data_IF_041027017164
#
_entry.id   IF_041027017164
#
_cell.length_a   1.000
_cell.length_b   1.000
_cell.length_c   1.000
_cell.angle_alpha   90.00
_cell.angle_beta   90.00
_cell.angle_gamma   90.00
#
_symmetry.space_group_name_H-M   'P 1'
#
loop_
_entity.id
_entity.type
_entity.pdbx_description
1 polymer ?
#
# COMPACT_ATOMS: atom_id res chain seq x y z
N UNK A 1 -16.07 -22.36 -43.79
CA UNK A 1 -16.45 -22.57 -42.21
C UNK A 1 -15.45 -23.22 -41.27
N UNK A 2 -14.48 -21.56 -41.22
CA UNK A 2 -15.18 -20.60 -39.73
C UNK A 2 -16.15 -21.95 -38.58
N UNK A 3 -15.71 -21.93 -37.48
CA UNK A 3 -14.96 -21.11 -36.50
C UNK A 3 -14.44 -22.17 -35.56
N UNK A 4 -12.90 -22.02 -35.09
CA UNK A 4 -12.46 -20.82 -33.76
C UNK A 4 -12.99 -21.25 -32.58
N UNK A 5 -11.88 -21.12 -31.19
CA UNK A 5 -11.66 -20.53 -30.39
C UNK A 5 -10.55 -21.27 -29.32
N UNK A 6 -9.29 -20.28 -29.28
CA UNK A 6 -8.56 -20.30 -28.21
C UNK A 6 -9.29 -19.95 -26.80
N UNK A 7 -8.75 -20.50 -25.98
CA UNK A 7 -8.18 -19.37 -24.62
C UNK A 7 -6.76 -19.80 -23.99
N UNK A 8 -5.70 -19.07 -24.64
CA UNK A 8 -4.56 -18.77 -24.14
C UNK A 8 -4.70 -17.41 -23.05
N UNK A 9 -3.98 -17.87 -22.25
CA UNK A 9 -3.32 -16.81 -20.76
C UNK A 9 -2.45 -16.39 -20.99
N UNK A 10 -1.21 -15.61 -21.79
CA UNK A 10 -0.28 -15.28 -21.57
C UNK A 10 -0.02 -14.10 -20.52
N UNK A 11 1.09 -14.30 -19.85
CA UNK A 11 1.83 -12.98 -18.65
C UNK A 11 2.45 -12.66 -20.02
N UNK A 12 2.67 -11.60 -19.99
CA UNK A 12 3.62 -10.71 -21.04
C UNK A 12 4.51 -10.22 -20.02
N UNK A 13 6.15 -10.71 -20.37
CA UNK A 13 7.50 -9.76 -19.73
C UNK A 13 7.04 -8.27 -19.98
N UNK A 14 7.28 -7.25 -20.09
CA UNK A 14 7.63 -5.54 -20.26
C UNK A 14 9.21 -6.18 -20.30
N UNK A 15 9.64 -5.80 -21.52
CA UNK A 15 11.10 -5.30 -21.35
C UNK A 15 10.88 -4.04 -22.33
N UNK A 16 11.23 -2.51 -21.38
CA UNK A 16 12.16 -1.49 -22.03
C UNK A 16 13.03 -1.47 -21.65
N UNK A 17 13.98 -1.06 -22.82
CA UNK A 17 15.19 -0.53 -22.55
C UNK A 17 15.59 0.08 -23.33
N UNK A 18 15.85 1.66 -23.12
CA UNK A 18 16.61 2.51 -23.47
C UNK A 18 16.83 3.95 -22.44
N UNK A 19 17.55 4.79 -22.03
CA UNK A 19 18.70 4.72 -22.23
C UNK A 19 19.77 5.04 -21.42
N UNK A 20 20.92 5.80 -20.85
CA UNK A 20 22.05 5.22 -20.37
C UNK A 20 22.42 5.84 -19.03
N UNK A 21 22.93 5.14 -18.12
CA UNK A 21 23.98 6.02 -16.95
C UNK A 21 24.81 5.20 -16.90
N UNK A 22 26.15 5.41 -16.59
CA UNK A 22 27.60 4.31 -15.92
C UNK A 22 27.55 4.41 -15.15
N UNK A 23 27.64 3.01 -14.18
CA UNK A 23 28.43 3.11 -13.25
C UNK A 23 28.43 2.13 -12.09
N UNK A 24 29.45 1.22 -12.40
CA UNK A 24 29.56 -0.20 -11.76
C UNK A 24 29.11 -1.81 -11.92
N UNK A 25 30.33 -2.26 -13.04
CA UNK A 25 30.11 -3.39 -13.67
C UNK A 25 29.93 -4.21 -12.33
N UNK A 26 28.83 -5.06 -12.25
CA UNK A 26 28.79 -6.53 -11.38
C UNK A 26 28.34 -7.69 -12.62
N UNK A 27 28.88 -7.92 -12.90
CA UNK A 27 28.52 -9.00 -13.93
C UNK A 27 27.50 -9.71 -13.91
N UNK A 28 27.10 -9.41 -15.05
CA UNK A 28 25.34 -10.44 -14.87
C UNK A 28 25.81 -12.05 -14.27
N UNK A 29 25.48 -12.86 -13.07
CA UNK A 29 25.93 -13.42 -12.16
C UNK A 29 24.43 -15.05 -13.32
N UNK A 30 24.81 -16.21 -13.44
CA UNK A 30 24.27 -17.39 -14.31
C UNK A 30 22.83 -17.37 -13.76
N UNK A 31 21.92 -17.13 -14.48
CA UNK A 31 20.64 -17.85 -14.19
C UNK A 31 20.31 -18.49 -13.93
N UNK A 32 19.85 -19.73 -13.02
CA UNK A 32 19.93 -21.30 -12.94
C UNK A 32 18.94 -21.44 -14.20
N UNK A 33 18.98 -22.09 -14.94
CA UNK A 33 18.27 -22.59 -16.35
C UNK A 33 17.09 -23.78 -15.61
N UNK A 34 15.73 -23.61 -16.45
CA UNK A 34 15.43 -24.52 -16.15
C UNK A 34 15.48 -26.09 -16.49
N UNK A 35 15.42 -27.13 -15.32
CA UNK A 35 15.80 -28.33 -15.17
C UNK A 35 16.61 -28.76 -14.67
N UNK A 36 17.57 -26.95 -13.87
CA UNK A 36 18.58 -27.35 -12.49
C UNK A 36 17.80 -27.89 -11.48
N UNK A 37 18.17 -29.15 -10.76
CA UNK A 37 17.78 -29.82 -9.75
C UNK A 37 18.13 -29.02 -8.52
N UNK A 38 17.11 -29.35 -7.11
CA UNK A 38 17.31 -28.77 -5.65
C UNK A 38 16.66 -29.92 -5.08
N UNK A 39 17.34 -31.02 -4.92
CA UNK A 39 16.95 -31.60 -3.85
C UNK A 39 16.33 -33.04 -4.97
N UNK A 40 14.64 -32.83 -4.48
CA UNK A 40 14.08 -34.02 -5.21
C UNK A 40 13.28 -33.06 -5.90
N UNK A 41 13.22 -31.79 -6.23
CA UNK A 41 12.37 -30.42 -6.91
C UNK A 41 12.76 -29.89 -8.14
N UNK A 42 12.27 -30.05 -10.00
CA UNK A 42 13.49 -29.86 -10.79
C UNK A 42 12.57 -28.26 -10.84
N UNK A 43 13.59 -27.51 -10.57
CA UNK A 43 13.30 -25.74 -11.26
C UNK A 43 13.05 -25.78 -12.74
N UNK A 44 11.51 -24.74 -12.42
CA UNK A 44 11.25 -24.66 -13.89
C UNK A 44 11.25 -23.02 -14.24
N UNK A 45 10.36 -22.53 -14.31
CA UNK A 45 10.85 -20.97 -14.20
C UNK A 45 11.13 -20.49 -12.72
N UNK A 46 11.40 -19.09 -13.28
CA UNK A 46 11.83 -17.42 -12.32
C UNK A 46 10.52 -17.07 -11.75
N UNK A 47 10.26 -17.39 -10.73
CA UNK A 47 8.91 -16.03 -10.33
C UNK A 47 9.20 -14.87 -9.80
N UNK A 48 10.57 -14.88 -9.48
CA UNK A 48 11.63 -13.49 -8.75
C UNK A 48 12.20 -13.49 -8.45
N UNK A 49 13.74 -12.26 -8.35
CA UNK A 49 14.90 -12.21 -8.14
C UNK A 49 14.57 -11.03 -7.28
N UNK A 50 15.32 -11.81 -5.62
CA UNK A 50 15.54 -11.08 -4.61
C UNK A 50 17.06 -10.43 -4.47
N UNK A 51 17.63 -9.52 -3.30
CA UNK A 51 18.53 -9.74 -3.02
C UNK A 51 19.01 -10.38 -1.66
N UNK A 52 18.48 -11.61 -1.33
CA UNK A 52 19.05 -12.80 -0.27
C UNK A 52 18.70 -13.58 -1.42
N UNK A 53 18.30 -13.89 -2.38
CA UNK A 53 18.05 -14.73 -3.57
C UNK A 53 16.83 -15.07 -4.88
N UNK A 54 16.91 -16.08 -5.41
CA UNK A 54 15.93 -16.24 -6.50
C UNK A 54 15.11 -17.27 -5.98
N UNK A 55 13.64 -16.50 -6.33
CA UNK A 55 12.23 -17.79 -6.35
C UNK A 55 12.03 -18.35 -7.61
N UNK A 56 12.23 -19.72 -7.91
CA UNK A 56 11.25 -20.76 -8.75
C UNK A 56 9.89 -21.59 -8.71
N UNK A 57 9.46 -21.61 -9.54
CA UNK A 57 8.99 -22.45 -9.69
C UNK A 57 9.56 -23.86 -9.83
N UNK A 58 8.76 -24.70 -8.83
CA UNK A 58 9.48 -26.19 -9.10
C UNK A 58 8.44 -27.16 -9.13
N UNK A 59 8.96 -28.37 -9.40
CA UNK A 59 7.68 -29.40 -9.66
C UNK A 59 8.70 -30.82 -8.51
N UNK A 60 8.31 -31.11 -7.70
CA UNK A 60 8.50 -32.94 -7.18
C UNK A 60 8.80 -33.49 -8.26
N UNK A 61 9.88 -33.99 -8.80
CA UNK A 61 10.26 -35.51 -9.35
C UNK A 61 9.67 -36.79 -9.20
N UNK A 62 9.23 -36.82 -8.05
CA UNK A 62 8.72 -38.10 -8.20
C UNK A 62 6.89 -38.19 -7.88
N UNK A 63 6.63 -36.97 -6.87
CA UNK A 63 5.26 -37.07 -6.62
C UNK A 63 4.32 -35.80 -7.83
N UNK A 64 4.89 -35.16 -8.95
CA UNK A 64 4.83 -34.22 -9.65
C UNK A 64 4.16 -32.90 -8.78
N UNK A 65 4.37 -33.05 -7.52
CA UNK A 65 3.71 -31.66 -7.02
C UNK A 65 4.28 -30.47 -6.92
N UNK A 66 3.57 -29.61 -8.01
CA UNK A 66 4.24 -28.01 -7.72
C UNK A 66 4.64 -27.33 -6.46
N UNK A 67 5.47 -26.55 -6.06
CA UNK A 67 6.34 -25.95 -5.11
C UNK A 67 7.51 -24.37 -5.51
N UNK A 68 6.92 -23.61 -4.47
CA UNK A 68 8.12 -22.88 -4.94
C UNK A 68 9.82 -23.08 -4.67
N UNK A 69 10.64 -22.69 -5.00
CA UNK A 69 12.15 -23.04 -4.60
C UNK A 69 12.71 -21.55 -4.37
N UNK A 70 12.94 -21.70 -3.38
CA UNK A 70 13.99 -20.21 -3.07
C UNK A 70 15.45 -20.25 -3.01
N UNK A 71 16.26 -20.28 -3.89
CA UNK A 71 17.80 -20.30 -3.56
C UNK A 71 18.46 -19.20 -3.34
N UNK A 72 18.73 -18.33 -2.03
CA UNK A 72 20.20 -18.08 -1.68
C UNK A 72 21.08 -17.72 -2.20
N UNK A 73 21.90 -16.98 -2.47
CA UNK A 73 23.29 -16.18 -3.29
C UNK A 73 24.10 -16.98 -2.48
N UNK A 74 25.15 -17.65 -2.82
CA UNK A 74 26.48 -18.13 -2.96
C UNK A 74 27.40 -17.77 -1.75
N UNK A 75 27.46 -16.60 -1.91
CA UNK A 75 28.41 -15.30 -1.03
C UNK A 75 27.98 -16.07 0.35
N UNK A 76 26.74 -16.46 0.81
CA UNK A 76 26.20 -16.87 2.64
C UNK A 76 26.24 -18.23 2.67
N UNK A 77 27.74 -18.84 1.70
CA UNK A 77 27.95 -20.19 2.09
C UNK A 77 29.05 -20.63 2.46
N UNK A 78 29.97 -19.42 2.62
CA UNK A 78 31.36 -19.71 3.15
C UNK A 78 31.70 -20.10 4.44
N UNK A 79 30.89 -19.85 5.28
CA UNK A 79 31.09 -20.76 6.98
C UNK A 79 30.16 -21.71 7.11
N UNK A 80 30.45 -23.18 7.30
CA UNK A 80 30.03 -24.26 7.67
C UNK A 80 29.21 -24.09 9.09
N UNK A 81 29.42 -22.87 9.69
CA UNK A 81 28.31 -22.86 11.07
C UNK A 81 26.86 -21.91 10.45
N UNK A 82 27.46 -21.07 9.48
CA UNK A 82 26.24 -20.71 9.10
C UNK A 82 25.09 -21.38 8.25
N UNK A 83 25.13 -22.47 7.71
CA UNK A 83 24.76 -23.92 6.89
C UNK A 83 23.60 -24.36 8.29
N UNK A 84 24.18 -24.74 9.43
CA UNK A 84 23.86 -25.69 10.50
C UNK A 84 22.92 -24.50 11.11
N UNK A 85 23.25 -23.23 11.49
CA UNK A 85 22.24 -21.92 11.86
C UNK A 85 21.05 -21.80 10.87
N UNK A 86 21.35 -21.85 9.57
CA UNK A 86 19.57 -22.08 8.36
C UNK A 86 19.30 -23.09 8.85
N UNK A 87 20.00 -24.40 8.81
CA UNK A 87 19.41 -25.71 9.27
C UNK A 87 18.39 -25.77 10.47
N UNK A 88 18.65 -25.18 11.09
CA UNK A 88 18.52 -25.26 12.63
C UNK A 88 17.21 -23.91 12.67
N UNK A 89 17.22 -23.17 12.16
CA UNK A 89 16.09 -21.73 11.94
C UNK A 89 15.17 -22.29 10.97
N UNK A 90 15.24 -22.76 9.72
CA UNK A 90 14.49 -23.77 9.37
C UNK A 90 13.44 -25.02 9.34
N UNK A 91 14.03 -25.17 10.69
CA UNK A 91 13.58 -26.25 11.31
C UNK A 91 12.59 -25.85 12.43
N UNK A 92 12.61 -24.83 13.65
CA UNK A 92 11.95 -23.64 14.27
C UNK A 92 10.52 -23.41 13.23
N UNK A 93 10.99 -22.89 12.51
CA UNK A 93 10.11 -22.32 11.44
C UNK A 93 9.24 -23.38 10.46
N UNK A 94 9.24 -24.18 10.67
CA UNK A 94 8.66 -25.79 9.77
C UNK A 94 7.83 -26.08 11.14
N UNK A 95 7.95 -26.05 12.12
CA UNK A 95 7.39 -26.45 12.92
C UNK A 95 5.80 -25.55 13.57
N UNK A 96 5.77 -24.25 13.31
CA UNK A 96 5.15 -23.21 13.19
C UNK A 96 3.91 -23.65 12.06
N UNK A 97 2.82 -24.40 12.59
CA UNK A 97 1.70 -24.53 11.57
C UNK A 97 0.86 -23.54 11.86
N UNK A 98 0.26 -22.85 10.96
CA UNK A 98 -0.41 -21.58 10.79
C UNK A 98 -1.27 -21.51 9.57
N UNK A 99 -2.84 -21.21 9.43
CA UNK A 99 -2.85 -20.99 8.21
C UNK A 99 -2.42 -20.03 7.45
N UNK A 100 -1.81 -18.78 8.16
CA UNK A 100 -1.40 -17.17 7.25
C UNK A 100 -0.09 -17.44 7.64
N UNK A 101 0.64 -18.40 7.89
CA UNK A 101 2.36 -18.66 7.43
C UNK A 101 2.12 -19.97 6.05
N UNK A 102 3.16 -19.04 5.30
CA UNK A 102 3.81 -20.16 4.31
C UNK A 102 4.57 -21.40 4.85
N UNK A 103 3.70 -22.66 4.73
CA UNK A 103 4.34 -23.78 4.72
C UNK A 103 5.65 -24.38 3.97
N UNK A 104 6.62 -24.21 4.77
CA UNK A 104 8.00 -25.17 4.29
C UNK A 104 8.52 -26.65 4.04
N UNK A 105 8.12 -27.01 2.57
CA UNK A 105 8.64 -28.49 2.93
C UNK A 105 9.55 -29.15 2.71
N UNK A 106 10.55 -28.68 2.73
CA UNK A 106 11.88 -28.93 2.35
C UNK A 106 13.09 -27.41 2.57
N UNK A 107 14.66 -27.97 2.70
CA UNK A 107 15.31 -27.37 2.38
C UNK A 107 16.71 -28.09 2.45
N UNK A 108 17.71 -27.56 1.91
CA UNK A 108 19.39 -27.97 1.69
C UNK A 108 19.68 -27.09 0.67
N UNK A 109 21.15 -28.10 0.68
CA UNK A 109 22.12 -27.52 -0.43
C UNK A 109 22.13 -27.84 -1.75
N UNK A 110 22.33 -26.49 -2.72
CA UNK A 110 22.51 -26.65 -4.25
C UNK A 110 24.04 -27.36 -4.09
N UNK A 111 24.10 -28.20 -5.40
CA UNK A 111 25.92 -28.50 -5.47
C UNK A 111 26.53 -27.53 -5.35
N UNK A 112 26.46 -25.92 -5.74
CA UNK A 112 27.25 -25.17 -5.55
C UNK A 112 27.04 -24.82 -4.64
N UNK A 113 26.51 -24.97 -3.72
CA UNK A 113 26.64 -24.81 -2.39
C UNK A 113 26.08 -23.71 -1.42
N UNK A 114 24.77 -23.35 -2.70
CA UNK A 114 23.98 -22.36 -2.28
C UNK A 114 22.60 -22.66 -1.44
N UNK A 115 22.50 -22.27 -0.38
CA UNK A 115 21.30 -22.89 0.38
C UNK A 115 20.01 -22.61 -0.83
N UNK A 116 19.22 -24.05 -0.02
CA UNK A 116 17.76 -23.19 -0.84
C UNK A 116 16.38 -24.18 0.11
N UNK A 117 15.27 -23.23 0.29
CA UNK A 117 14.29 -24.18 0.65
C UNK A 117 13.13 -24.01 0.09
N UNK A 118 12.12 -25.23 0.14
CA UNK A 118 11.00 -25.21 -0.71
C UNK A 118 9.54 -25.23 0.10
N UNK A 119 8.57 -24.44 -0.76
CA UNK A 119 7.54 -23.85 0.35
C UNK A 119 6.67 -24.08 -0.86
N UNK A 120 5.46 -24.13 -0.27
CA UNK A 120 3.91 -24.00 -0.84
C UNK A 120 4.21 -22.93 -2.15
N UNK A 121 3.95 -23.47 -3.15
CA UNK A 121 3.73 -22.64 -4.08
C UNK A 121 1.91 -21.94 -4.32
N UNK A 122 1.85 -20.31 -3.91
CA UNK A 122 0.90 -20.00 -3.81
C UNK A 122 0.41 -18.87 -5.36
N UNK A 123 -0.59 -18.79 -5.41
CA UNK A 123 -1.05 -17.76 -5.97
C UNK A 123 -1.56 -16.57 -5.42
N UNK A 124 -1.48 -15.11 -6.01
CA UNK A 124 -2.19 -14.19 -5.30
C UNK A 124 -1.05 -13.27 -5.90
N UNK A 125 -1.56 -12.01 -5.22
CA UNK A 125 -0.69 -10.81 -5.08
C UNK A 125 -0.12 -10.24 -3.87
N UNK A 126 1.03 -9.80 -3.97
CA UNK A 126 1.76 -9.35 -2.67
C UNK A 126 0.83 -8.01 -2.05
N UNK A 127 1.19 -7.65 -0.56
CA UNK A 127 0.37 -6.30 -0.21
C UNK A 127 0.38 -5.20 -0.61
N UNK A 128 1.94 -5.46 -0.96
CA UNK A 128 2.78 -4.23 -1.90
C UNK A 128 2.05 -3.84 -3.17
N UNK A 129 1.55 -5.05 -4.11
CA UNK A 129 1.21 -4.55 -4.69
C UNK A 129 -0.41 -4.32 -5.32
N UNK A 130 -1.06 -4.43 -3.96
CA UNK A 130 -2.32 -4.29 -3.45
C UNK A 130 -2.27 -2.72 -3.28
N UNK A 131 -1.51 -2.15 -2.37
CA UNK A 131 -1.07 -0.75 -2.15
C UNK A 131 -1.07 -0.54 -3.43
N UNK A 132 0.04 -0.64 -4.25
CA UNK A 132 -0.02 0.09 -5.26
C UNK A 132 -0.73 0.15 -6.53
N UNK A 133 -1.81 -0.65 -6.12
CA UNK A 133 -2.68 -0.93 -7.29
C UNK A 133 -4.09 0.17 -6.50
N UNK A 134 -4.86 0.24 -5.59
CA UNK A 134 -5.53 0.73 -4.43
C UNK A 134 -5.23 2.20 -3.80
N UNK A 135 -4.17 2.26 -3.57
CA UNK A 135 -3.44 3.39 -3.11
C UNK A 135 -3.87 3.00 -1.36
N UNK A 136 -3.73 4.47 -0.42
CA UNK A 136 -4.32 4.29 0.56
C UNK A 136 -5.46 3.21 0.97
N UNK A 137 -5.03 3.09 2.26
CA UNK A 137 -6.67 1.74 2.73
C UNK A 137 -7.38 3.09 3.92
N UNK A 138 -8.57 3.00 4.29
CA UNK A 138 -9.54 3.09 5.64
C UNK A 138 -8.43 2.24 6.41
N UNK A 139 -8.93 2.41 7.58
CA UNK A 139 -8.48 1.94 8.97
C UNK A 139 -9.14 0.89 9.08
N UNK A 140 -10.17 0.38 8.79
CA UNK A 140 -10.98 -0.60 8.87
C UNK A 140 -10.07 -2.10 7.79
N UNK A 141 -9.79 -1.38 6.45
CA UNK A 141 -9.35 -2.34 5.66
C UNK A 141 -8.22 -2.46 6.26
N UNK A 142 -6.80 -1.35 6.55
CA UNK A 142 -5.87 -1.85 7.26
C UNK A 142 -5.27 -3.05 8.50
N UNK A 143 -6.59 -2.94 9.18
CA UNK A 143 -7.04 -3.69 10.23
C UNK A 143 -7.62 -5.00 9.92
N UNK A 144 -8.25 -5.19 8.70
CA UNK A 144 -8.87 -6.32 8.18
C UNK A 144 -7.48 -7.23 7.65
N UNK A 145 -6.47 -6.76 6.73
CA UNK A 145 -4.93 -7.18 6.62
C UNK A 145 -4.67 -7.79 7.49
N UNK A 146 -4.03 -6.65 8.19
CA UNK A 146 -3.23 -6.76 10.02
C UNK A 146 -3.67 -7.53 10.95
N UNK A 147 -4.75 -7.92 10.57
CA UNK A 147 -5.80 -8.95 12.07
C UNK A 147 -4.78 -10.39 11.36
N UNK A 148 -4.91 -11.16 10.32
CA UNK A 148 -4.30 -12.94 10.01
C UNK A 148 -2.76 -12.35 9.98
N UNK A 149 -2.17 -11.01 10.03
CA UNK A 149 -0.76 -11.33 9.66
C UNK A 149 -0.33 -11.24 11.27
N UNK A 150 -0.94 -10.25 12.59
CA UNK A 150 -0.97 -10.37 14.02
C UNK A 150 -0.48 -11.67 14.42
N UNK A 151 -2.00 -12.79 13.78
CA UNK A 151 -2.29 -14.36 14.36
C UNK A 151 -1.02 -15.14 14.24
N UNK A 152 -0.17 -14.57 12.88
CA UNK A 152 0.88 -15.34 12.44
C UNK A 152 1.84 -14.81 12.99
N UNK A 153 2.61 -13.86 13.27
CA UNK A 153 3.60 -13.10 14.54
C UNK A 153 3.46 -13.78 15.52
N UNK A 154 2.22 -13.69 16.22
CA UNK A 154 2.01 -14.36 17.09
C UNK A 154 2.67 -15.91 17.32
N UNK A 155 2.04 -16.31 16.30
CA UNK A 155 2.28 -17.72 16.64
C UNK A 155 3.77 -18.27 16.18
N UNK A 156 4.61 -17.27 15.61
CA UNK A 156 5.73 -17.57 15.47
C UNK A 156 6.52 -17.06 17.03
N UNK A 157 6.34 -16.09 17.62
CA UNK A 157 6.71 -15.56 18.61
C UNK A 157 6.37 -16.63 19.63
N UNK A 158 5.65 -17.28 19.87
CA UNK A 158 5.08 -18.09 20.80
C UNK A 158 6.31 -19.23 20.76
N UNK A 159 6.99 -19.67 19.91
CA UNK A 159 7.30 -20.62 18.75
C UNK A 159 9.13 -20.50 19.42
N UNK A 160 9.40 -19.34 19.92
CA UNK A 160 10.59 -18.02 20.11
C UNK A 160 11.16 -17.70 18.87
N UNK A 161 10.24 -17.61 17.29
CA UNK A 161 10.86 -16.67 16.56
C UNK A 161 10.74 -15.63 16.39
N UNK A 162 11.47 -14.59 15.72
CA UNK A 162 10.82 -13.53 15.66
C UNK A 162 10.95 -12.71 14.23
N UNK A 163 10.20 -12.39 13.26
CA UNK A 163 10.17 -11.81 12.09
C UNK A 163 11.51 -11.08 11.12
N UNK A 164 11.89 -10.24 11.68
CA UNK A 164 12.65 -9.14 11.51
C UNK A 164 13.05 -8.73 10.31
N UNK A 165 12.03 -9.29 8.92
CA UNK A 165 11.50 -8.70 7.91
C UNK A 165 10.32 -8.44 7.35
N UNK A 166 9.65 -7.95 8.50
CA UNK A 166 8.00 -7.70 7.95
C UNK A 166 8.17 -6.40 7.26
N UNK A 167 7.20 -6.87 5.87
CA UNK A 167 7.27 -5.59 4.80
C UNK A 167 5.63 -6.11 4.13
N UNK A 168 5.46 -4.92 3.38
CA UNK A 168 3.98 -5.71 2.31
C UNK A 168 4.18 -6.38 1.61
N UNK A 169 5.42 -6.75 0.97
CA UNK A 169 6.16 -7.83 -0.31
C UNK A 169 6.24 -8.70 0.58
N UNK A 170 6.18 -8.59 1.46
CA UNK A 170 6.85 -10.55 2.35
C UNK A 170 4.95 -10.73 2.68
N UNK A 171 4.32 -9.89 2.58
CA UNK A 171 2.53 -10.94 2.82
C UNK A 171 1.84 -10.67 1.20
N UNK A 172 1.54 -12.29 0.94
CA UNK A 172 1.06 -12.46 -0.01
C UNK A 172 -0.50 -12.59 0.37
N UNK A 173 -1.63 -11.69 -0.33
CA UNK A 173 -2.82 -11.80 -0.46
C UNK A 173 -3.46 -13.03 -1.15
N UNK A 174 -3.93 -14.29 -0.87
CA UNK A 174 -3.97 -15.26 -1.96
C UNK A 174 -5.50 -14.92 -2.03
N UNK A 175 -6.58 -14.65 -1.33
CA UNK A 175 -7.93 -14.17 -1.48
C UNK A 175 -7.97 -13.30 -0.84
N UNK A 176 -8.78 -12.05 -1.83
CA UNK A 176 -9.35 -11.02 -1.61
C UNK A 176 -10.72 -10.86 -1.26
N UNK A 177 -11.62 -10.01 -0.33
CA UNK A 177 -12.98 -10.18 0.23
C UNK A 177 -12.51 -9.33 1.42
N UNK A 178 -14.10 -9.20 2.19
CA UNK A 178 -14.14 -8.02 3.26
C UNK A 178 -13.20 -8.94 4.68
N UNK A 179 -12.75 -10.42 4.62
CA UNK A 179 -11.96 -10.79 5.22
C UNK A 179 -10.76 -11.54 4.30
N UNK A 180 -9.73 -10.96 4.15
CA UNK A 180 -8.35 -11.55 3.31
C UNK A 180 -8.17 -12.91 3.33
N UNK A 181 -7.61 -13.69 3.08
CA UNK A 181 -6.57 -14.56 3.62
C UNK A 181 -5.41 -14.44 2.65
N UNK A 182 -4.73 -14.58 3.60
CA UNK A 182 -3.27 -14.24 3.15
C UNK A 182 -1.98 -15.24 3.66
N UNK A 183 -0.98 -15.09 3.18
CA UNK A 183 0.18 -15.92 3.89
C UNK A 183 1.40 -15.10 4.04
N UNK A 184 1.50 -14.59 4.97
CA UNK A 184 3.27 -14.66 5.55
C UNK A 184 4.62 -15.38 5.16
N UNK A 185 5.08 -14.43 4.47
CA UNK A 185 6.35 -15.32 2.89
C UNK A 185 7.43 -14.63 4.52
N UNK A 186 8.63 -15.57 3.73
CA UNK A 186 10.27 -15.35 4.59
C UNK A 186 10.24 -14.93 5.93
N UNK A 187 10.32 -16.10 6.72
CA UNK A 187 10.97 -15.34 8.42
C UNK A 187 11.78 -15.29 8.48
N UNK A 188 12.75 -14.10 7.73
CA UNK A 188 13.98 -13.68 7.81
C UNK A 188 15.02 -14.57 8.05
N UNK A 189 14.89 -15.55 7.71
CA UNK A 189 15.67 -16.98 7.58
C UNK A 189 17.28 -16.72 7.10
N UNK A 190 17.21 -15.79 5.88
CA UNK A 190 18.78 -14.98 5.61
C UNK A 190 19.26 -14.17 6.36
N UNK A 191 18.69 -13.48 7.18
CA UNK A 191 18.53 -12.11 7.83
C UNK A 191 19.36 -13.05 9.84
N UNK A 192 18.95 -13.95 9.83
CA UNK A 192 19.10 -15.22 10.87
C UNK A 192 20.78 -15.61 10.73
N UNK A 193 20.74 -16.29 9.64
CA UNK A 193 22.28 -16.25 8.78
C UNK A 193 23.53 -15.67 8.81
N UNK A 194 23.50 -14.24 9.20
CA UNK A 194 24.36 -13.12 9.06
C UNK A 194 24.54 -13.08 10.58
N UNK A 195 23.86 -13.07 11.22
CA UNK A 195 24.24 -12.69 13.13
C UNK A 195 25.25 -13.85 13.75
N UNK A 196 26.39 -13.71 13.91
CA UNK A 196 27.53 -14.25 14.56
C UNK A 196 26.76 -13.39 16.03
N UNK A 197 26.83 -14.31 16.81
CA UNK A 197 26.83 -13.96 18.30
C UNK A 197 28.07 -13.18 18.66
N UNK A 198 27.90 -11.91 19.18
CA UNK A 198 29.60 -10.89 19.19
C UNK A 198 30.02 -10.14 17.87
N UNK A 199 28.92 -9.83 16.51
CA UNK A 199 28.95 -8.72 15.42
C UNK A 199 28.16 -8.71 14.98
N UNK A 200 27.75 -7.76 16.40
CA UNK A 200 26.42 -7.10 16.14
C UNK A 200 26.91 -5.96 15.65
N UNK A 201 26.38 -5.44 14.32
CA UNK A 201 27.43 -4.20 13.90
C UNK A 201 27.66 -3.94 12.72
N UNK A 202 28.09 -5.05 11.23
CA UNK A 202 28.80 -4.75 10.19
C UNK A 202 27.38 -4.78 9.51
N UNK A 203 27.23 -3.46 8.73
CA UNK A 203 26.48 -2.92 7.73
C UNK A 203 26.61 -4.17 6.60
N UNK A 204 25.75 -5.28 6.27
CA UNK A 204 26.44 -6.12 5.33
C UNK A 204 25.83 -5.45 3.91
N UNK A 205 27.56 -5.46 3.51
CA UNK A 205 27.29 -5.00 2.15
C UNK A 205 26.62 -5.75 0.99
N UNK A 206 25.44 -5.60 0.62
CA UNK A 206 24.21 -5.97 0.21
C UNK A 206 22.82 -6.22 0.48
N UNK A 207 22.77 -5.60 1.01
CA UNK A 207 20.98 -5.03 1.88
C UNK A 207 20.65 -3.92 1.29
N UNK A 208 19.41 -4.02 0.36
CA UNK A 208 18.79 -3.17 -0.75
C UNK A 208 18.51 -2.24 -0.08
N UNK A 209 17.63 -1.03 -0.36
CA UNK A 209 17.60 0.60 0.31
C UNK A 209 15.78 -0.04 0.57
N UNK A 210 14.80 -1.02 -0.34
CA UNK A 210 13.86 -1.20 -0.02
C UNK A 210 13.88 -2.19 1.48
N UNK A 211 14.68 -2.75 2.02
CA UNK A 211 14.62 -3.33 3.22
C UNK A 211 14.60 -2.52 4.20
N UNK A 212 15.12 -1.54 4.11
CA UNK A 212 15.85 -0.44 4.98
C UNK A 212 14.49 0.26 5.33
N UNK A 213 13.41 0.12 5.00
CA UNK A 213 12.23 1.08 5.35
C UNK A 213 11.42 0.76 6.28
N UNK A 214 11.28 -0.89 6.49
CA UNK A 214 10.35 -1.44 8.07
C UNK A 214 11.75 -1.67 8.65
N UNK A 215 12.96 -1.70 8.59
CA UNK A 215 13.83 -1.88 9.53
C UNK A 215 14.21 -1.49 11.49
N UNK A 216 13.48 -1.81 12.12
CA UNK A 216 13.31 -0.90 13.67
C UNK A 216 14.89 -0.37 13.61
N UNK A 217 14.99 0.52 14.84
CA UNK A 217 16.39 0.56 15.30
C UNK A 217 17.55 0.14 15.86
N UNK A 218 16.99 -0.78 16.72
CA UNK A 218 17.92 -1.62 17.28
C UNK A 218 18.32 -2.72 16.43
N UNK A 219 17.69 -2.98 14.91
CA UNK A 219 18.47 -3.89 14.04
C UNK A 219 19.50 -3.10 13.20
N UNK A 220 19.43 -2.10 13.33
CA UNK A 220 20.74 -0.50 12.88
C UNK A 220 21.65 -0.62 13.33
N UNK A 221 21.38 -0.58 14.83
CA UNK A 221 22.57 -0.31 15.84
C UNK A 221 23.39 -2.23 16.26
N UNK A 222 22.37 -3.08 15.60
CA UNK A 222 23.13 -4.47 16.48
C UNK A 222 22.40 -4.69 17.66
N UNK A 223 21.02 -4.33 17.98
CA UNK A 223 20.87 -4.51 19.60
C UNK A 223 19.88 -5.64 19.16
N UNK A 224 19.63 -6.44 20.74
CA UNK A 224 18.50 -6.90 20.63
C UNK A 224 17.40 -7.13 20.34
N UNK A 225 17.26 -8.07 19.24
CA UNK A 225 16.34 -8.41 18.65
C UNK A 225 15.05 -9.43 19.18
N UNK A 226 13.90 -8.71 19.26
CA UNK A 226 13.03 -9.59 20.18
C UNK A 226 11.39 -9.31 19.81
N UNK A 227 10.62 -9.78 20.03
CA UNK A 227 8.91 -9.20 19.73
C UNK A 227 8.73 -8.01 19.17
N UNK A 228 9.32 -6.85 20.11
CA UNK A 228 9.20 -5.64 19.99
C UNK A 228 9.58 -4.73 18.58
N UNK A 229 10.26 -5.68 17.96
CA UNK A 229 10.83 -5.69 16.29
C UNK A 229 9.70 -5.70 15.81
N UNK A 230 9.13 -6.63 15.76
CA UNK A 230 7.81 -7.15 14.61
C UNK A 230 7.14 -5.90 15.07
N UNK A 231 6.61 -5.60 15.85
CA UNK A 231 5.85 -4.69 16.62
C UNK A 231 6.26 -2.88 16.01
N UNK A 232 7.79 -2.72 15.72
CA UNK A 232 8.11 -1.50 14.91
C UNK A 232 7.51 -1.60 13.53
N UNK A 233 7.99 -2.92 12.48
CA UNK A 233 7.28 -3.27 11.44
C UNK A 233 6.01 -3.36 10.91
N UNK A 234 5.44 -3.88 11.84
CA UNK A 234 3.97 -3.32 12.31
C UNK A 234 3.40 -1.85 12.17
N UNK A 235 4.01 -1.22 12.51
CA UNK A 235 4.04 0.31 12.70
C UNK A 235 3.94 1.00 11.41
N UNK A 236 5.07 0.68 11.37
CA UNK A 236 5.78 1.07 9.38
C UNK A 236 4.84 0.99 8.30
N UNK A 237 4.17 -0.55 8.30
CA UNK A 237 3.43 -1.37 7.46
C UNK A 237 2.08 -0.51 7.64
N UNK A 238 1.40 -0.42 8.93
CA UNK A 238 0.05 0.61 9.01
C UNK A 238 0.21 1.81 8.50
N UNK A 239 1.34 2.76 8.94
CA UNK A 239 1.35 3.66 8.49
C UNK A 239 1.41 3.74 6.74
N UNK A 240 1.81 2.63 5.98
CA UNK A 240 2.16 2.24 4.38
C UNK A 240 0.87 2.24 4.37
N UNK A 241 0.03 1.58 4.65
CA UNK A 241 -1.63 0.90 4.11
C UNK A 241 -2.29 2.04 4.62
N UNK A 242 -2.13 3.59 5.40
CA UNK A 242 -2.96 3.92 5.75
C UNK A 242 -2.73 5.52 4.65
N UNK A 243 -0.92 5.67 4.42
CA UNK A 243 -0.85 6.66 3.77
C UNK A 243 -0.68 6.22 2.18
N UNK A 244 -0.50 5.05 1.69
CA UNK A 244 0.37 4.47 0.69
C UNK A 244 2.08 4.58 0.42
N UNK A 245 2.62 5.65 1.47
CA UNK A 245 3.94 5.76 1.33
C UNK A 245 4.40 5.27 2.99
N UNK A 246 5.56 4.90 2.91
CA UNK A 246 6.19 5.27 3.94
C UNK A 246 6.41 5.92 5.10
N UNK A 247 6.73 5.71 6.29
CA UNK A 247 6.82 6.85 7.24
C UNK A 247 8.20 7.94 7.17
N UNK A 248 9.17 7.43 6.76
CA UNK A 248 10.50 7.61 6.41
C UNK A 248 10.94 7.30 4.88
N UNK A 249 11.79 8.37 4.59
CA UNK A 249 11.69 8.08 2.53
C UNK A 249 12.77 8.65 2.69
N UNK A 250 14.13 8.01 2.17
CA UNK A 250 15.49 8.69 1.25
C UNK A 250 15.66 7.86 0.24
N UNK A 251 16.54 8.60 -0.72
CA UNK A 251 16.93 7.62 -1.58
C UNK A 251 18.82 7.18 -0.84
N UNK A 252 18.90 8.26 -0.08
CA UNK A 252 20.60 7.98 0.77
C UNK A 252 20.21 6.90 1.75
N UNK A 253 20.52 5.37 1.91
CA UNK A 253 20.76 4.58 3.13
C UNK A 253 21.11 5.09 4.24
N UNK A 254 22.08 5.84 4.49
CA UNK A 254 22.55 6.56 5.76
C UNK A 254 21.41 7.50 6.37
N UNK A 255 20.99 8.34 5.32
CA UNK A 255 19.99 9.48 5.75
C UNK A 255 18.39 8.20 6.63
N UNK A 256 17.86 7.43 5.97
CA UNK A 256 16.93 6.55 6.04
C UNK A 256 17.40 6.05 7.15
N UNK A 257 18.31 5.50 7.90
CA UNK A 257 18.44 5.05 8.70
C UNK A 257 19.44 5.86 10.16
N UNK A 258 18.92 7.03 9.42
CA UNK A 258 19.24 8.36 10.81
C UNK A 258 17.65 8.79 10.95
N UNK A 259 16.66 8.63 10.90
CA UNK A 259 15.61 9.29 10.54
C UNK A 259 14.92 8.00 10.95
N UNK A 260 14.94 6.96 10.93
CA UNK A 260 14.35 5.67 11.60
C UNK A 260 15.06 5.85 13.15
N UNK A 261 16.27 6.12 13.30
CA UNK A 261 17.42 6.31 14.72
C UNK A 261 16.47 7.27 15.41
N UNK A 262 16.44 8.43 14.91
CA UNK A 262 16.25 9.53 15.30
C UNK A 262 15.18 10.72 14.68
N UNK A 263 14.73 10.46 14.13
CA UNK A 263 13.53 11.83 13.26
C UNK A 263 12.21 10.72 14.09
N UNK A 264 11.37 12.19 14.25
CA UNK A 264 9.86 11.94 15.27
C UNK A 264 9.42 10.87 14.25
N UNK A 265 8.63 10.55 14.60
CA UNK A 265 7.71 9.75 13.73
C UNK A 265 6.34 10.37 13.13
N UNK A 266 6.06 10.75 12.09
CA UNK A 266 4.77 11.40 11.25
C UNK A 266 3.47 10.68 11.74
N UNK A 267 2.80 11.65 12.06
CA UNK A 267 1.52 11.50 12.12
C UNK A 267 0.57 10.95 10.71
N UNK A 268 -0.14 9.27 10.46
CA UNK A 268 -0.78 9.44 9.77
C UNK A 268 -2.01 10.36 9.37
N UNK A 269 -2.49 10.87 9.84
CA UNK A 269 -3.51 11.82 10.10
C UNK A 269 -3.15 13.03 9.24
N UNK A 270 -1.99 13.90 8.92
CA UNK A 270 -1.70 14.72 7.95
C UNK A 270 -1.72 14.28 6.39
N UNK A 271 -2.13 12.84 6.61
CA UNK A 271 -1.79 12.27 4.98
C UNK A 271 -2.90 11.49 4.61
N UNK A 272 -3.72 10.69 5.74
CA UNK A 272 -4.81 10.38 5.39
C UNK A 272 -5.92 10.81 6.50
N UNK A 273 -7.42 10.66 6.09
CA UNK A 273 -8.65 10.74 7.76
C UNK A 273 -8.57 9.36 8.24
N UNK A 274 -7.58 9.24 9.11
CA UNK A 274 -7.57 8.92 9.82
C UNK A 274 -7.71 9.40 11.62
N UNK A 275 -8.53 8.41 12.82
CA UNK A 275 -8.86 8.84 14.11
C UNK A 275 -7.39 9.54 14.63
N UNK A 276 -7.44 10.48 15.89
CA UNK A 276 -5.98 10.74 16.72
C UNK A 276 -5.86 9.20 17.25
N UNK A 277 -6.55 8.16 17.48
CA UNK A 277 -6.73 6.87 18.37
C UNK A 277 -5.68 6.12 17.10
N UNK A 278 -6.21 6.09 16.22
CA UNK A 278 -5.06 5.31 15.27
C UNK A 278 -3.79 5.83 14.75
N UNK A 279 -3.44 7.67 15.24
CA UNK A 279 -2.27 7.93 15.30
C UNK A 279 -1.81 7.59 16.11
N UNK A 280 -2.06 7.45 17.27
CA UNK A 280 -1.53 7.23 18.71
C UNK A 280 -1.09 6.10 19.00
N UNK A 281 -1.68 4.66 18.36
CA UNK A 281 -1.11 3.58 18.02
C UNK A 281 -0.27 3.33 16.83
N UNK A 282 -0.18 4.17 15.86
CA UNK A 282 0.99 4.00 14.97
C UNK A 282 2.65 5.08 15.95
N UNK A 283 2.09 5.83 16.17
CA UNK A 283 3.36 6.94 16.36
C UNK A 283 4.02 5.85 18.17
N UNK A 284 3.29 4.92 18.82
CA UNK A 284 3.74 4.56 19.14
C UNK A 284 4.20 2.92 19.21
N UNK A 285 3.94 2.29 18.26
CA UNK A 285 4.69 1.40 17.24
C UNK A 285 5.92 1.44 16.95
N UNK A 286 6.16 2.88 16.49
CA UNK A 286 7.41 3.49 15.64
C UNK A 286 8.26 4.23 16.91
N UNK A 287 7.74 4.26 18.29
CA UNK A 287 8.96 4.55 18.91
C UNK A 287 10.21 4.15 19.30
N UNK A 288 11.19 4.65 19.40
CA UNK A 288 12.94 4.39 19.26
C UNK A 288 12.91 3.54 19.94
N UNK A 289 12.69 3.94 20.65
CA UNK A 289 12.92 2.91 22.50
C UNK A 289 11.57 1.43 22.19
N UNK A 290 12.49 0.25 22.36
CA UNK A 290 12.05 -0.73 22.15
C UNK A 290 10.66 -1.44 23.09
N UNK A 291 10.98 -0.80 24.48
CA UNK A 291 10.25 -0.99 25.57
C UNK A 291 9.01 -0.15 25.56
N UNK A 292 9.10 0.92 25.25
CA UNK A 292 7.99 1.79 25.20
C UNK A 292 6.55 1.79 24.16
N UNK A 293 7.09 0.69 23.13
CA UNK A 293 6.14 -0.06 22.03
C UNK A 293 4.93 -0.78 22.76
N UNK A 294 4.14 -1.05 21.97
CA UNK A 294 3.60 -2.41 22.47
C UNK A 294 4.27 -3.52 22.82
N UNK A 295 4.24 -4.34 23.87
CA UNK A 295 4.49 -5.87 24.57
C UNK A 295 5.05 -7.22 23.88
N UNK A 296 3.33 -6.90 22.59
CA UNK A 296 3.51 -8.26 22.01
C UNK A 296 2.52 -7.47 21.05
N UNK A 297 2.23 -8.33 19.58
CA UNK A 297 1.58 -8.41 18.65
C UNK A 297 0.15 -8.33 18.82
N UNK A 298 -0.43 -9.15 19.70
CA UNK A 298 -1.48 -8.92 20.43
C UNK A 298 -1.93 -7.85 20.81
N UNK A 299 -1.31 -7.09 21.96
CA UNK A 299 -1.29 -6.04 22.55
C UNK A 299 -0.95 -4.79 21.43
N UNK A 300 -0.43 -4.57 20.36
CA UNK A 300 -0.55 -3.48 19.49
C UNK A 300 -2.22 -4.26 18.54
N UNK A 301 -2.58 -5.45 18.29
CA UNK A 301 -3.93 -6.02 17.33
C UNK A 301 -4.76 -5.41 18.23
N UNK A 302 -5.04 -5.38 19.38
CA UNK A 302 -6.03 -5.31 20.64
C UNK A 302 -6.11 -3.48 20.61
N UNK A 303 -5.16 -2.61 20.63
CA UNK A 303 -5.07 -1.21 20.59
C UNK A 303 -5.48 -0.78 18.99
N UNK A 304 -5.18 -1.81 18.28
CA UNK A 304 -5.69 -1.24 16.39
C UNK A 304 -7.35 -1.32 16.72
N UNK A 305 -7.82 -2.60 17.41
CA UNK A 305 -9.20 -2.82 17.14
C UNK A 305 -9.56 -1.76 17.60
N UNK A 306 -9.45 -1.50 19.28
CA UNK A 306 -10.18 -0.06 19.99
C UNK A 306 -9.61 1.41 18.85
N UNK A 307 -8.70 1.22 18.65
CA UNK A 307 -8.52 2.58 17.54
C UNK A 307 -9.37 3.25 16.98
N UNK A 308 -10.01 1.54 16.03
CA UNK A 308 -9.98 1.24 14.68
C UNK A 308 -12.35 1.44 14.88
N UNK A 309 -12.40 0.56 16.38
CA UNK A 309 -13.88 0.67 17.37
C UNK A 309 -14.00 1.85 17.73
N UNK A 310 -13.33 2.35 18.40
CA UNK A 310 -13.40 4.33 19.13
C UNK A 310 -14.00 4.94 18.32
N UNK A 311 -15.73 5.03 18.65
CA UNK A 311 -16.47 5.97 18.11
C UNK A 311 -15.54 7.73 17.85
N UNK A 312 -15.53 7.19 16.59
CA UNK A 312 -15.02 8.93 16.44
C UNK A 312 -16.46 10.00 16.82
N UNK A 313 -15.83 10.19 18.19
CA UNK A 313 -16.99 10.93 19.18
C UNK A 313 -16.77 12.56 18.66
N UNK A 314 -16.78 12.38 17.31
CA UNK A 314 -18.15 13.54 17.08
C UNK A 314 -19.05 13.12 15.85
N UNK A 315 -20.23 13.21 16.88
CA UNK A 315 -21.27 13.02 16.12
C UNK A 315 -21.30 13.53 14.70
N UNK A 316 -21.72 12.16 13.48
CA UNK A 316 -21.76 12.69 12.47
C UNK A 316 -23.51 13.15 12.18
N UNK A 317 -22.98 14.70 12.01
CA UNK A 317 -24.56 15.52 12.07
C UNK A 317 -24.64 15.63 10.32
N UNK A 318 -25.90 15.21 10.09
CA UNK A 318 -26.68 15.65 8.93
C UNK A 318 -26.70 17.11 8.54
N UNK A 319 -25.97 17.54 7.85
CA UNK A 319 -26.03 19.08 7.23
C UNK A 319 -26.10 19.61 5.96
N UNK A 320 -27.37 20.11 5.42
CA UNK A 320 -27.39 20.80 3.96
C UNK A 320 -25.89 21.59 3.60
N UNK A 321 -25.59 20.75 2.69
CA UNK A 321 -24.49 21.21 2.07
C UNK A 321 -24.58 21.98 0.37
N UNK A 322 -23.59 22.20 -0.16
CA UNK A 322 -23.06 22.57 -1.98
C UNK A 322 -22.66 21.71 -1.92
N UNK A 323 -22.21 20.67 -3.15
CA UNK A 323 -21.43 19.97 -3.34
C UNK A 323 -21.45 20.39 -5.16
N UNK A 324 -20.00 20.03 -5.48
CA UNK A 324 -19.98 20.33 -6.84
C UNK A 324 -19.34 18.76 -7.67
N UNK A 325 -19.78 17.90 -8.48
CA UNK A 325 -18.79 17.44 -9.67
C UNK A 325 -18.15 17.50 -10.23
N UNK A 326 -16.87 17.76 -10.10
CA UNK A 326 -16.05 17.93 -11.74
C UNK A 326 -15.49 16.82 -12.37
N UNK A 327 -15.78 16.71 -13.77
CA UNK A 327 -15.78 15.44 -14.41
C UNK A 327 -15.35 15.83 -15.38
N UNK A 328 -14.15 15.31 -15.50
CA UNK A 328 -13.11 15.28 -17.27
C UNK A 328 -13.86 14.66 -18.20
N UNK A 329 -14.31 14.56 -19.10
CA UNK A 329 -14.77 13.32 -20.52
C UNK A 329 -13.39 13.18 -21.22
N UNK A 330 -13.01 12.08 -21.32
CA UNK A 330 -12.03 11.96 -22.77
C UNK A 330 -12.76 11.19 -23.41
N UNK A 331 -12.17 11.90 -25.25
CA UNK A 331 -13.26 10.92 -26.17
C UNK A 331 -12.61 9.56 -26.23
N UNK A 332 -13.13 8.69 -26.80
CA UNK A 332 -13.11 7.13 -26.78
C UNK A 332 -11.80 6.77 -28.01
N UNK A 333 -10.66 7.62 -27.84
CA UNK A 333 -9.39 7.18 -28.41
C UNK A 333 -8.52 6.29 -27.65
N UNK A 334 -7.27 5.97 -28.22
CA UNK A 334 -6.66 4.91 -27.66
C UNK A 334 -5.58 6.55 -26.64
N UNK A 335 -5.60 6.68 -25.78
CA UNK A 335 -4.87 7.68 -24.79
C UNK A 335 -3.77 6.69 -23.69
N UNK A 336 -2.71 6.64 -24.86
CA UNK A 336 -1.48 6.03 -23.88
C UNK A 336 -0.18 7.00 -24.20
N UNK A 337 -0.60 8.57 -23.99
CA UNK A 337 0.63 9.50 -24.22
C UNK A 337 0.73 10.44 -23.44
N UNK A 338 1.77 10.14 -22.55
CA UNK A 338 2.41 10.42 -20.94
C UNK A 338 1.95 12.73 -21.39
N UNK A 339 1.88 13.01 -22.91
CA UNK A 339 1.42 14.15 -23.07
C UNK A 339 -0.19 14.61 -22.42
N UNK A 340 -0.83 13.33 -22.38
CA UNK A 340 -2.34 13.68 -22.34
C UNK A 340 -2.48 13.89 -20.54
N UNK A 341 -1.87 12.48 -19.99
CA UNK A 341 -1.83 12.36 -18.37
C UNK A 341 -0.97 13.75 -18.33
N UNK A 342 -0.02 14.43 -18.52
CA UNK A 342 0.22 16.06 -17.83
C UNK A 342 -0.83 16.88 -17.99
N UNK A 343 -1.14 16.65 -18.99
CA UNK A 343 -2.55 17.84 -19.87
C UNK A 343 -3.06 17.95 -18.57
N UNK A 344 -3.90 16.18 -18.33
CA UNK A 344 -5.18 15.81 -17.36
C UNK A 344 -4.54 16.17 -15.98
N UNK A 345 -3.60 16.06 -15.59
CA UNK A 345 -3.09 16.51 -14.33
C UNK A 345 -3.37 17.94 -14.13
N UNK A 346 -2.58 18.66 -14.92
CA UNK A 346 -3.00 20.51 -14.87
C UNK A 346 -4.52 20.71 -15.01
N UNK A 347 -5.09 20.33 -15.72
CA UNK A 347 -7.01 20.06 -15.12
C UNK A 347 -7.19 20.17 -13.64
N UNK A 348 -6.76 18.89 -13.98
CA UNK A 348 -7.56 18.39 -12.16
C UNK A 348 -7.02 19.14 -11.35
N UNK A 349 -5.26 19.55 -11.20
CA UNK A 349 -4.81 20.70 -10.25
C UNK A 349 -5.50 22.23 -10.44
N UNK A 350 -6.27 22.38 -11.67
CA UNK A 350 -6.71 23.62 -11.46
C UNK A 350 -8.13 23.81 -10.97
N UNK A 351 -8.87 22.45 -11.13
CA UNK A 351 -10.14 22.02 -10.49
C UNK A 351 -9.88 22.31 -8.93
N UNK A 352 -9.24 21.45 -8.21
CA UNK A 352 -9.18 21.18 -6.61
C UNK A 352 -8.54 22.44 -6.23
N UNK A 353 -8.05 23.29 -7.20
CA UNK A 353 -7.69 24.75 -6.61
C UNK A 353 -8.54 25.66 -6.14
N UNK A 354 -9.04 25.38 -7.82
CA UNK A 354 -10.63 26.50 -7.89
C UNK A 354 -11.58 26.32 -6.60
N UNK A 355 -11.70 24.83 -6.69
CA UNK A 355 -12.83 24.34 -5.35
C UNK A 355 -12.76 24.77 -4.09
N UNK A 356 -10.92 24.59 -3.80
CA UNK A 356 -10.68 25.40 -2.39
C UNK A 356 -10.63 26.38 -2.43
N UNK A 357 -10.32 27.56 -3.42
CA UNK A 357 -10.53 28.74 -3.37
C UNK A 357 -12.47 29.26 -3.15
N UNK A 358 -13.04 28.09 -3.45
CA UNK A 358 -14.42 28.80 -3.22
C UNK A 358 -14.82 27.86 -1.56
N UNK A 359 -14.20 27.71 -1.03
CA UNK A 359 -14.17 27.25 0.46
C UNK A 359 -14.98 25.92 0.24
N UNK A 360 -14.29 25.01 -0.98
CA UNK A 360 -14.71 23.55 -1.14
C UNK A 360 -13.92 22.37 -0.40
N UNK A 361 -14.06 21.60 0.70
CA UNK A 361 -13.05 20.42 0.51
C UNK A 361 -13.50 18.96 0.03
N UNK A 362 -12.44 18.86 -0.60
CA UNK A 362 -12.64 17.60 -1.58
C UNK A 362 -12.83 16.20 -0.61
N UNK A 363 -14.40 16.18 -1.02
CA UNK A 363 -14.55 14.53 -0.60
C UNK A 363 -14.19 13.11 -1.28
N UNK A 364 -14.33 13.47 -2.44
CA UNK A 364 -13.53 12.27 -3.42
C UNK A 364 -12.47 12.94 -4.14
N UNK A 365 -11.50 12.15 -4.81
CA UNK A 365 -10.57 12.73 -5.80
C UNK A 365 -10.52 11.24 -6.56
N UNK A 366 -10.30 11.16 -7.81
CA UNK A 366 -10.50 10.56 -8.80
C UNK A 366 -9.17 10.64 -9.59
N UNK A 367 -8.76 10.24 -11.19
CA UNK A 367 -7.97 10.26 -12.35
C UNK A 367 -8.84 11.46 -13.16
N UNK A 368 -10.24 11.62 -13.31
CA UNK A 368 -10.66 12.58 -14.09
C UNK A 368 -11.79 13.12 -13.45
N UNK A 369 -12.08 13.06 -12.44
CA UNK A 369 -13.38 13.33 -11.25
C UNK A 369 -12.94 14.06 -10.15
N UNK A 370 -13.47 14.80 -9.32
CA UNK A 370 -13.56 15.33 -7.87
C UNK A 370 -14.80 15.79 -7.70
N UNK A 371 -14.99 15.36 -6.27
CA UNK A 371 -16.30 15.83 -5.63
C UNK A 371 -15.65 17.11 -3.92
N UNK A 372 -16.29 18.52 -4.89
CA UNK A 372 -15.91 19.39 -3.51
C UNK A 372 -17.26 19.62 -2.93
N UNK A 373 -17.08 19.79 -1.42
CA UNK A 373 -18.48 19.93 -0.54
C UNK A 373 -18.01 21.08 0.33
N UNK A 374 -19.38 21.66 0.63
CA UNK A 374 -19.35 23.21 0.98
C UNK A 374 -20.16 23.37 2.05
N UNK A 375 -20.43 23.35 3.38
CA UNK A 375 -21.23 23.35 4.34
C UNK A 375 -22.02 24.60 4.21
N UNK A 376 -23.36 24.42 4.51
CA UNK A 376 -23.88 26.25 4.42
C UNK A 376 -24.25 26.79 5.53
N UNK A 377 -23.24 27.85 5.88
CA UNK A 377 -23.69 28.77 7.26
C UNK A 377 -24.55 29.42 6.87
N UNK A 378 -25.51 29.33 8.10
CA UNK A 378 -26.62 30.47 8.33
C UNK A 378 -25.91 31.65 7.76
N UNK A 379 -27.53 32.06 6.63
CA UNK A 379 -27.28 33.31 6.11
C UNK A 379 -26.07 33.86 4.92
N UNK A 380 -25.45 32.84 4.63
CA UNK A 380 -24.67 32.67 3.08
C UNK A 380 -25.50 33.22 1.53
N UNK A 381 -25.52 33.62 1.12
CA UNK A 381 -26.42 33.76 0.02
C UNK A 381 -25.56 33.15 -1.37
N UNK A 382 -26.47 31.92 -1.93
CA UNK A 382 -25.90 31.11 -2.79
C UNK A 382 -25.41 31.56 -3.88
N UNK A 383 -25.84 32.24 -4.41
CA UNK A 383 -25.61 33.21 -6.17
C UNK A 383 -24.28 33.78 -6.32
N UNK A 384 -23.28 34.03 -4.89
CA UNK A 384 -22.00 34.30 -4.95
C UNK A 384 -21.19 33.16 -5.41
N UNK A 385 -21.37 32.12 -5.51
CA UNK A 385 -20.76 31.05 -6.04
C UNK A 385 -20.84 30.56 -7.03
N UNK A 386 -21.48 31.28 -7.97
CA UNK A 386 -21.87 30.75 -9.19
C UNK A 386 -20.91 31.25 -10.10
N UNK A 387 -20.79 32.16 -10.13
CA UNK A 387 -20.01 32.95 -11.20
C UNK A 387 -18.62 32.46 -10.85
N UNK A 388 -17.63 32.27 -9.70
CA UNK A 388 -16.61 31.86 -9.61
C UNK A 388 -16.28 30.61 -10.11
N UNK A 389 -17.10 29.58 -10.07
CA UNK A 389 -17.57 27.78 -10.44
C UNK A 389 -17.84 28.19 -12.00
N UNK A 390 -18.56 28.94 -12.63
CA UNK A 390 -18.45 28.96 -14.44
C UNK A 390 -16.86 29.53 -14.75
N UNK A 391 -16.65 30.55 -14.12
CA UNK A 391 -15.11 31.26 -14.48
C UNK A 391 -13.91 29.60 -14.48
N UNK A 392 -14.22 28.90 -13.02
CA UNK A 392 -13.24 28.01 -12.95
C UNK A 392 -13.52 26.55 -14.48
N UNK A 393 -14.79 26.51 -14.47
CA UNK A 393 -15.04 25.70 -15.46
C UNK A 393 -14.18 26.07 -17.28
N UNK A 394 -14.82 27.34 -17.31
CA UNK A 394 -14.37 28.00 -18.59
C UNK A 394 -12.72 27.60 -18.83
N UNK A 395 -12.05 27.84 -17.20
CA UNK A 395 -10.62 27.98 -17.54
C UNK A 395 -10.06 26.48 -17.62
N UNK A 396 -10.74 25.23 -16.69
CA UNK A 396 -10.56 24.23 -16.87
C UNK A 396 -10.73 23.66 -18.49
N UNK A 397 -11.49 23.99 -18.86
CA UNK A 397 -11.98 23.61 -20.02
C UNK A 397 -10.92 24.02 -21.16
N UNK A 398 -10.62 25.49 -21.07
CA UNK A 398 -9.68 25.68 -21.83
C UNK A 398 -8.39 24.67 -21.82
N UNK A 399 -7.88 24.55 -20.58
CA UNK A 399 -6.78 23.41 -20.35
C UNK A 399 -6.85 22.26 -21.15
N UNK A 400 -8.41 21.63 -21.26
CA UNK A 400 -8.92 20.45 -21.52
C UNK A 400 -9.13 20.32 -22.97
N UNK A 401 -9.08 21.75 -23.69
CA UNK A 401 -9.07 21.81 -25.13
C UNK A 401 -7.61 21.46 -26.00
N UNK A 402 -6.55 21.22 -25.02
CA UNK A 402 -5.40 20.89 -25.69
C UNK A 402 -5.33 19.13 -26.13
N UNK A 403 -6.50 18.68 -25.26
CA UNK A 403 -6.11 17.04 -25.03
C UNK A 403 -7.78 16.57 -25.71
N UNK A 404 -8.80 17.63 -26.43
CA UNK A 404 -9.76 17.16 -27.05
C UNK A 404 -10.83 16.70 -25.97
N UNK A 405 -10.58 17.31 -24.48
CA UNK A 405 -11.34 16.45 -23.30
C UNK A 405 -12.33 17.90 -23.23
N UNK A 406 -13.21 17.05 -22.27
CA UNK A 406 -14.86 17.76 -21.65
C UNK A 406 -14.69 18.09 -20.47
N UNK A 407 -14.63 19.24 -19.92
CA UNK A 407 -14.97 19.28 -18.69
C UNK A 407 -16.54 19.56 -18.20
N UNK A 408 -16.95 18.81 -17.03
CA UNK A 408 -18.58 19.09 -16.99
C UNK A 408 -18.64 19.82 -15.62
N UNK A 409 -19.05 20.40 -15.03
CA UNK A 409 -19.32 20.92 -13.44
C UNK A 409 -20.78 20.63 -13.18
N UNK A 410 -21.40 19.86 -12.22
CA UNK A 410 -22.40 19.69 -11.62
C UNK A 410 -22.97 19.70 -10.43
N UNK A 411 -23.41 21.29 -10.31
CA UNK A 411 -23.58 22.21 -8.84
C UNK A 411 -25.06 21.47 -8.28
N UNK A 412 -24.56 20.46 -6.97
CA UNK A 412 -26.03 20.29 -6.17
C UNK A 412 -26.20 20.80 -5.04
N UNK A 413 -27.67 20.95 -4.59
CA UNK A 413 -27.46 20.76 -2.95
C UNK A 413 -28.27 19.57 -2.54
N UNK A 414 -27.72 19.21 -1.36
CA UNK A 414 -28.43 18.02 -0.56
C UNK A 414 -27.84 18.02 0.72
N UNK A 415 -27.90 16.67 1.27
CA UNK A 415 -27.48 16.54 2.35
C UNK A 415 -26.18 15.41 2.40
N UNK A 416 -25.70 16.18 3.36
CA UNK A 416 -24.07 15.46 3.62
C UNK A 416 -24.05 15.03 5.25
N UNK A 417 -23.42 13.74 5.39
CA UNK A 417 -22.74 13.35 7.12
C UNK A 417 -21.91 14.10 7.28
N UNK A 418 -21.22 14.88 7.78
CA UNK A 418 -20.51 15.89 8.21
C UNK A 418 -19.80 15.31 9.57
N UNK A 419 -18.49 15.08 9.99
CA UNK A 419 -17.61 14.90 10.98
C UNK A 419 -16.70 16.26 11.24
N UNK A 420 -17.48 17.22 12.10
CA UNK A 420 -16.69 18.41 12.82
C UNK A 420 -17.23 19.19 13.10
N UNK A 421 -16.72 20.38 13.76
CA UNK A 421 -17.55 21.81 14.19
C UNK A 421 -17.34 22.62 12.76
N UNK A 422 -18.53 23.89 12.68
CA UNK A 422 -19.13 24.39 11.30
C UNK A 422 -18.17 25.09 10.53
N UNK A 423 -16.59 24.76 10.62
CA UNK A 423 -15.94 25.37 9.67
C UNK A 423 -14.82 24.45 8.56
N UNK A 424 -14.40 23.64 9.19
CA UNK A 424 -13.98 22.61 8.95
C UNK A 424 -14.40 21.05 9.31
N UNK A 425 -15.75 20.84 9.09
CA UNK A 425 -16.32 19.37 9.29
C UNK A 425 -16.06 18.59 8.26
N UNK A 426 -14.98 17.47 8.16
CA UNK A 426 -14.85 16.63 7.11
C UNK A 426 -16.53 15.80 6.63
N UNK A 427 -16.32 15.18 5.15
CA UNK A 427 -17.40 15.39 4.63
C UNK A 427 -17.25 13.20 4.88
N UNK A 428 -18.30 12.72 5.29
CA UNK A 428 -18.28 11.03 5.87
C UNK A 428 -19.02 10.24 5.04
N UNK A 429 -19.84 11.17 4.54
CA UNK A 429 -21.26 9.84 3.67
C UNK A 429 -22.22 11.14 3.42
N UNK A 430 -23.56 10.58 3.18
CA UNK A 430 -25.10 10.99 3.30
C UNK A 430 -25.05 10.71 1.47
N UNK A 431 -26.83 11.32 1.25
CA UNK A 431 -26.66 11.20 -0.21
C UNK A 431 -26.35 11.66 -1.45
N UNK A 432 -25.50 13.49 -1.15
CA UNK A 432 -24.93 13.63 -1.85
C UNK A 432 -23.35 13.08 -2.21
N UNK A 433 -22.99 11.94 -1.17
CA UNK A 433 -21.92 11.72 -1.68
C UNK A 433 -22.02 10.70 -3.28
N UNK A 434 -23.11 9.95 -3.54
CA UNK A 434 -24.16 9.51 -4.02
C UNK A 434 -23.94 9.79 -5.57
N UNK A 435 -23.16 10.44 -6.43
CA UNK A 435 -22.91 11.52 -7.53
C UNK A 435 -23.50 10.94 -8.44
N UNK A 436 -23.97 9.81 -8.85
CA UNK A 436 -24.58 9.13 -10.19
C UNK A 436 -25.88 9.13 -9.70
N UNK A 437 -26.70 9.65 -8.20
CA UNK A 437 -28.11 10.16 -8.64
C UNK A 437 -28.63 11.33 -8.81
N UNK A 438 -27.88 12.18 -9.30
CA UNK A 438 -27.71 13.98 -8.93
C UNK A 438 -26.54 14.19 -10.20
N UNK A 439 -25.94 13.45 -11.13
CA UNK A 439 -25.46 14.01 -11.81
C UNK A 439 -26.07 14.47 -13.15
N UNK A 440 -25.69 15.81 -13.58
CA UNK A 440 -26.28 16.25 -14.80
C UNK A 440 -25.12 16.32 -15.91
N UNK A 441 -25.28 15.99 -16.98
CA UNK A 441 -23.84 16.52 -17.73
C UNK A 441 -24.95 17.40 -18.68
N UNK A 442 -24.27 18.69 -18.85
CA UNK A 442 -24.95 19.37 -19.69
C UNK A 442 -23.78 20.27 -20.76
N UNK A 443 -24.29 19.96 -22.52
CA UNK A 443 -23.49 20.05 -23.26
C UNK A 443 -22.50 21.72 -23.43
N UNK A 444 -23.25 22.61 -22.57
CA UNK A 444 -22.41 23.91 -21.70
C UNK A 444 -21.19 23.83 -20.74
N UNK A 445 -21.05 22.96 -20.10
CA UNK A 445 -19.91 21.86 -19.50
C UNK A 445 -20.35 22.13 -17.92
N UNK A 446 -21.61 23.00 -17.60
CA UNK A 446 -21.51 23.96 -16.65
C UNK A 446 -23.54 23.12 -16.13
N UNK A 447 -24.07 22.12 -15.57
CA UNK A 447 -25.30 21.76 -14.69
C UNK A 447 -25.65 22.44 -13.62
N UNK A 448 -26.71 22.47 -13.33
CA UNK A 448 -27.44 22.89 -11.92
C UNK A 448 -28.61 22.07 -11.62
N UNK A 449 -28.40 20.82 -10.71
CA UNK A 449 -29.54 20.35 -10.23
C UNK A 449 -30.70 20.72 -10.08
N UNK A 450 -31.91 20.62 -10.19
CA UNK A 450 -33.26 20.97 -9.61
C UNK A 450 -33.37 21.47 -8.05
N UNK A 451 -32.70 20.57 -7.19
CA UNK A 451 -32.65 21.09 -5.77
C UNK A 451 -31.55 21.98 -5.81
N UNK A 452 -31.10 22.11 -6.37
CA UNK A 452 -29.45 22.94 -6.45
C UNK A 452 -30.42 24.55 -6.83
N UNK A 453 -31.41 24.32 -8.13
CA UNK A 453 -32.13 25.40 -8.75
C UNK A 453 -33.43 26.44 -7.22
N UNK A 454 -33.76 25.47 -6.60
CA UNK A 454 -34.71 26.22 -5.76
C UNK A 454 -34.22 26.68 -4.98
N UNK A 455 -32.64 25.85 -4.34
CA UNK A 455 -32.53 26.81 -3.09
C UNK A 455 -31.15 28.07 -3.69
N UNK A 456 -31.12 28.23 -5.16
CA UNK A 456 -30.63 29.70 -5.63
C UNK A 456 -31.77 30.95 -5.99
N UNK A 457 -32.72 30.37 -6.02
CA UNK A 457 -33.76 31.54 -6.55
C UNK A 457 -34.65 31.63 -4.95
N UNK A 458 -33.99 31.57 -3.66
CA UNK A 458 -34.79 32.11 -2.88
C UNK A 458 -35.91 31.23 -2.68
N UNK A 459 -37.34 31.40 -0.95
CA UNK A 459 -38.01 31.29 -1.16
C UNK A 459 -38.88 31.65 -1.98
N UNK A 460 -40.74 31.67 -2.68
CA UNK A 460 -41.09 32.18 -3.37
C UNK A 460 -41.73 33.27 -3.00
N UNK A 461 -41.48 34.78 -3.72
CA UNK A 461 -42.22 35.65 -3.05
C UNK A 461 -43.44 35.39 -2.62
N UNK A 462 -43.97 35.68 -0.90
CA UNK A 462 -45.24 35.67 -0.51
C UNK A 462 -46.30 36.72 -0.90
#
# INVERSE_FOLDING_TARGET
>A
MAVDSESTFRIQARANANAPDKGHDTPPRPERGPGTLAGEYVLKSMLAAGGHGSVYEAEHRILGRHAAVKVLHSHLADQGEMLQRFVREARVVNQIHHPNIVDVYDFGLMPDGSPYYVMELLSGRTLSQVVQERGRLSASRALAYLEPVCGALEAAHRAGVVHRDLKSSNILVVEEGEKPRLKLLDFGIAKLIQQEPGQEGLTTAGQRLGTAHAMAPEQFRGGSIGPPTDVYALGVLLYQLLTGRYPFQSDDRLELERMHLEAPPPRPSVKAPVSPAVDAVVLRCLDKDATRRYPSVNAFLTALREATEEPNQVESQTRLVLAVNAEVVLPDTDLDDDTTYAALANVMDTLEQGLRAESFTLALQTGTALLGVRPLATGTTPAQALQPLRDLQAEAQRLADAVHARVHLCLHHGEAETRGDSGEAEVVGGPVTHVATWNVRDPGGFAITAPASRFLEGPPPQ
#
